data_IF_619754343002
#
_entry.id   IF_619754343002
#
_cell.length_a   1.000
_cell.length_b   1.000
_cell.length_c   1.000
_cell.angle_alpha   90.00
_cell.angle_beta   90.00
_cell.angle_gamma   90.00
#
_symmetry.space_group_name_H-M   'P 1'
#
loop_
_entity.id
_entity.type
_entity.pdbx_description
1 polymer ?
#
# COMPACT_ATOMS: atom_id res chain seq x y z
N UNK A 1 3.93 -11.15 -11.64
CA UNK A 1 2.56 -9.55 -12.07
C UNK A 1 1.53 -9.86 -10.41
N UNK A 2 2.12 -10.26 -9.44
CA UNK A 2 1.08 -10.34 -8.09
C UNK A 2 -0.54 -9.27 -8.27
N UNK A 3 -0.18 -7.90 -8.08
CA UNK A 3 -1.30 -7.59 -8.28
C UNK A 3 -2.56 -7.51 -9.70
N UNK A 4 -1.56 -7.83 -10.85
CA UNK A 4 -2.78 -8.55 -11.65
C UNK A 4 -3.39 -9.89 -11.29
N UNK A 5 -2.68 -11.27 -10.90
CA UNK A 5 -3.91 -11.40 -10.47
C UNK A 5 -4.59 -11.98 -9.01
N UNK A 6 -4.26 -11.05 -8.34
CA UNK A 6 -5.45 -10.23 -7.21
C UNK A 6 -6.12 -9.30 -7.65
N UNK A 7 -6.34 -9.10 -8.80
CA UNK A 7 -7.72 -8.05 -9.63
C UNK A 7 -7.10 -6.86 -8.75
N UNK A 8 -5.78 -6.08 -8.47
CA UNK A 8 -5.71 -5.11 -7.82
C UNK A 8 -6.08 -4.72 -6.62
N UNK A 9 -5.96 -3.94 -5.95
CA UNK A 9 -6.23 -3.09 -4.62
C UNK A 9 -7.75 -2.40 -4.54
N UNK A 10 -8.63 -3.34 -3.46
CA UNK A 10 -9.75 -2.79 -3.64
C UNK A 10 -9.83 -2.01 -1.89
N UNK A 11 -9.36 -0.57 -2.26
CA UNK A 11 -9.38 0.23 -0.59
C UNK A 11 -10.46 1.13 -0.60
N UNK A 12 -11.27 1.43 -1.49
CA UNK A 12 -12.32 2.39 -1.44
C UNK A 12 -13.18 1.82 -2.66
N UNK A 13 -13.64 2.15 -3.24
CA UNK A 13 -14.25 1.77 -4.42
C UNK A 13 -14.10 1.26 -5.73
N UNK A 14 -12.78 0.64 -5.84
CA UNK A 14 -12.44 -0.19 -6.84
C UNK A 14 -12.99 -1.40 -6.95
N UNK A 15 -13.80 -2.21 -8.61
CA UNK A 15 -13.85 -3.30 -8.41
C UNK A 15 -13.55 -3.62 -9.87
N UNK A 16 -13.60 -4.59 -10.32
CA UNK A 16 -13.17 -5.28 -11.48
C UNK A 16 -14.50 -4.63 -12.66
N UNK A 17 -13.92 -5.51 -13.74
CA UNK A 17 -14.98 -5.07 -15.21
C UNK A 17 -16.58 -6.31 -14.73
N UNK A 18 -16.42 -7.14 -13.73
CA UNK A 18 -17.30 -7.95 -13.78
C UNK A 18 -17.80 -7.88 -11.44
N UNK A 19 -17.42 -6.71 -11.76
CA UNK A 19 -17.55 -5.71 -9.93
C UNK A 19 -17.03 -6.63 -9.08
N UNK A 20 -16.19 -7.01 -9.50
CA UNK A 20 -15.54 -8.11 -7.80
C UNK A 20 -14.73 -7.48 -7.62
N UNK A 21 -14.46 -7.54 -5.64
CA UNK A 21 -13.61 -6.81 -5.53
C UNK A 21 -11.78 -7.46 -5.19
N UNK A 22 -10.77 -6.08 -5.95
CA UNK A 22 -9.32 -6.95 -5.60
C UNK A 22 -9.01 -7.29 -3.90
N UNK A 23 -8.04 -8.28 -3.59
CA UNK A 23 -7.23 -8.61 -2.77
C UNK A 23 -5.88 -8.00 -2.70
N UNK A 24 -5.32 -7.75 -3.21
CA UNK A 24 -4.05 -7.13 -3.12
C UNK A 24 -3.40 -5.71 -2.28
N UNK A 25 -4.12 -5.44 -1.38
CA UNK A 25 -4.27 -4.35 -0.53
C UNK A 25 -3.68 -5.00 0.92
N UNK A 26 -3.49 -6.85 0.96
CA UNK A 26 -3.63 -7.36 2.00
C UNK A 26 -1.74 -6.97 1.73
N UNK A 27 -1.31 -7.08 0.15
CA UNK A 27 0.27 -7.75 0.07
C UNK A 27 0.82 -6.30 0.27
N UNK A 28 0.27 -5.18 1.00
CA UNK A 28 1.04 -3.56 0.39
C UNK A 28 1.98 -3.34 1.65
N UNK A 29 3.30 -3.31 1.43
CA UNK A 29 3.98 -3.02 2.22
C UNK A 29 4.09 -1.89 2.90
N UNK A 30 3.62 -0.48 2.73
CA UNK A 30 3.96 0.40 3.01
C UNK A 30 2.68 1.24 3.38
N UNK A 31 1.83 1.33 2.08
CA UNK A 31 0.58 2.10 1.49
C UNK A 31 -0.37 1.71 2.99
N UNK A 32 -0.93 2.71 3.34
CA UNK A 32 -2.23 2.60 4.17
C UNK A 32 -1.50 2.19 6.01
N UNK A 33 -0.40 2.19 5.76
CA UNK A 33 0.02 1.10 7.45
C UNK A 33 1.22 2.76 8.19
N UNK A 34 0.76 3.81 8.03
CA UNK A 34 1.71 4.74 8.51
C UNK A 34 1.12 4.75 10.24
N UNK A 35 2.37 4.72 10.66
CA UNK A 35 2.31 4.59 11.87
C UNK A 35 2.88 3.10 12.80
N UNK A 36 2.58 2.10 11.51
CA UNK A 36 2.93 0.96 11.86
C UNK A 36 4.32 0.47 11.84
N UNK A 37 4.57 -0.59 12.30
CA UNK A 37 5.93 -1.24 12.06
C UNK A 37 6.38 -1.64 10.70
N UNK A 38 7.45 -1.49 10.03
CA UNK A 38 7.84 -1.66 8.77
C UNK A 38 8.20 -3.53 8.84
N UNK A 39 7.41 -4.19 8.08
CA UNK A 39 7.73 -5.60 7.77
C UNK A 39 9.13 -6.23 7.59
N UNK A 40 9.93 -5.12 7.39
CA UNK A 40 11.04 -5.66 7.03
C UNK A 40 11.99 -5.15 8.19
N UNK A 41 12.39 -3.72 8.27
CA UNK A 41 13.27 -3.67 9.77
C UNK A 41 12.40 -2.76 10.94
N UNK A 42 11.21 -3.19 11.13
CA UNK A 42 10.46 -2.33 12.48
C UNK A 42 10.67 -1.07 12.44
N UNK A 43 11.35 -0.44 11.64
CA UNK A 43 10.71 0.85 12.00
C UNK A 43 9.62 1.37 11.36
N UNK A 44 8.98 2.44 12.53
CA UNK A 44 7.68 3.01 11.98
C UNK A 44 7.35 3.57 10.56
N UNK A 45 6.46 3.43 9.90
CA UNK A 45 6.09 3.87 8.75
C UNK A 45 5.78 5.32 8.08
N UNK A 46 6.26 5.86 7.73
CA UNK A 46 6.01 7.50 7.90
C UNK A 46 5.39 7.92 6.77
N UNK A 47 4.67 8.69 6.78
CA UNK A 47 3.54 9.64 5.45
C UNK A 47 3.73 10.52 5.26
N UNK A 48 4.10 11.24 4.44
CA UNK A 48 4.85 12.62 3.95
C UNK A 48 3.67 12.74 3.05
N UNK A 49 3.90 14.01 2.40
CA UNK A 49 2.88 14.45 1.37
C UNK A 49 4.34 14.79 0.39
N UNK A 50 4.14 14.95 -1.18
CA UNK A 50 5.56 15.07 -1.68
C UNK A 50 4.66 15.18 -3.16
N UNK A 51 4.74 16.58 -3.46
CA UNK A 51 4.34 17.30 -4.58
C UNK A 51 2.66 16.80 -4.98
N UNK A 52 2.28 17.57 -3.47
CA UNK A 52 0.92 17.02 -3.19
C UNK A 52 -0.09 15.70 -3.47
N UNK A 53 0.74 14.92 -2.91
CA UNK A 53 0.40 13.28 -2.88
C UNK A 53 0.60 12.52 -1.72
N UNK A 54 0.18 12.20 -0.86
CA UNK A 54 -0.10 11.29 0.14
C UNK A 54 1.09 10.29 -0.55
N UNK A 55 2.54 10.09 0.27
CA UNK A 55 3.21 8.96 0.03
C UNK A 55 3.69 8.39 1.23
N UNK A 56 3.58 7.25 1.64
CA UNK A 56 3.84 6.13 2.75
C UNK A 56 5.46 5.40 2.35
N UNK A 57 6.56 5.85 3.15
CA UNK A 57 7.77 5.39 3.21
C UNK A 57 8.23 4.86 4.51
N UNK A 58 8.77 3.40 4.05
CA UNK A 58 10.04 3.47 5.64
C UNK A 58 11.29 4.19 5.29
N UNK A 59 11.26 5.17 6.42
CA UNK A 59 12.27 5.88 6.08
C UNK A 59 14.18 4.94 6.57
N UNK A 60 13.97 4.07 7.04
CA UNK A 60 15.40 3.18 6.93
C UNK A 60 15.08 2.48 5.86
N UNK A 61 14.01 1.73 5.16
CA UNK A 61 14.87 0.68 4.04
C UNK A 61 14.52 1.49 3.09
N UNK A 62 13.84 2.54 2.62
CA UNK A 62 13.95 3.50 1.65
C UNK A 62 15.31 4.60 1.89
N UNK A 63 16.41 4.77 1.13
CA UNK A 63 16.82 5.87 1.04
C UNK A 63 16.81 6.30 -0.88
#
# INVERSE_FOLDING_TARGET
>A
AQGVCMRGTSFSDYVDGLGERGSFQHELKVYGRAEELCSVCGTPIARLVVAGRGTHICPNCQK
#
